data_IF_493867969247
#
_entry.id   IF_493867969247
#
_cell.length_a   1.000
_cell.length_b   1.000
_cell.length_c   1.000
_cell.angle_alpha   90.00
_cell.angle_beta   90.00
_cell.angle_gamma   90.00
#
_symmetry.space_group_name_H-M   'P 1'
#
loop_
_entity.id
_entity.type
_entity.pdbx_description
1 polymer ?
#
# COMPACT_ATOMS: atom_id res chain seq x y z
N UNK A 1 29.64 -7.65 27.37
CA UNK A 1 28.05 -7.34 28.31
C UNK A 1 27.51 -8.49 27.77
N UNK A 2 26.02 -8.86 28.35
CA UNK A 2 25.76 -9.93 28.07
C UNK A 2 23.94 -9.45 27.68
N UNK A 3 23.70 -9.19 26.60
CA UNK A 3 22.24 -8.75 26.50
C UNK A 3 21.64 -10.15 27.06
N UNK A 4 20.79 -9.81 27.79
CA UNK A 4 19.87 -10.68 28.38
C UNK A 4 18.51 -10.03 27.55
N UNK A 5 17.84 -11.44 26.96
CA UNK A 5 16.18 -11.38 26.39
C UNK A 5 15.54 -10.55 27.21
N UNK A 6 15.07 -9.44 27.52
CA UNK A 6 14.52 -9.19 28.35
C UNK A 6 12.70 -9.47 28.44
N UNK A 7 12.83 -10.38 29.04
CA UNK A 7 11.33 -11.12 29.26
C UNK A 7 10.19 -9.77 29.64
N UNK A 8 9.67 -9.88 28.54
CA UNK A 8 8.36 -9.04 28.70
C UNK A 8 7.55 -9.66 29.74
N UNK A 9 7.43 -8.92 30.70
CA UNK A 9 6.35 -9.49 32.05
C UNK A 9 4.66 -9.35 31.54
N UNK A 10 4.87 -10.05 32.03
CA UNK A 10 3.47 -10.58 31.67
C UNK A 10 2.24 -9.38 31.37
N UNK A 11 1.44 -9.22 30.71
CA UNK A 11 0.58 -8.29 30.17
C UNK A 11 -0.23 -7.96 32.02
N UNK A 12 -0.32 -6.59 32.06
CA UNK A 12 -1.70 -6.43 33.36
C UNK A 12 -2.89 -6.76 32.40
N UNK A 13 -3.29 -6.90 33.83
CA UNK A 13 -5.01 -7.11 33.59
C UNK A 13 -5.76 -5.81 33.21
N UNK A 14 -6.74 -6.21 32.10
CA UNK A 14 -7.23 -4.67 31.39
C UNK A 14 -6.03 -4.24 30.04
N UNK A 15 -4.89 -4.39 30.04
CA UNK A 15 -3.86 -3.92 29.55
C UNK A 15 -4.32 -4.39 27.91
N UNK A 16 -4.56 -5.09 27.21
CA UNK A 16 -5.02 -5.59 26.62
C UNK A 16 -6.32 -5.18 25.81
N UNK A 17 -7.21 -4.80 26.70
CA UNK A 17 -8.57 -4.46 26.14
C UNK A 17 -8.44 -2.76 26.29
N UNK A 18 -7.38 -1.83 26.67
CA UNK A 18 -6.77 -0.48 27.05
C UNK A 18 -6.04 -0.57 25.60
N UNK A 19 -5.06 -1.12 25.23
CA UNK A 19 -4.16 -0.78 23.96
C UNK A 19 -5.24 -1.07 22.86
N UNK A 20 -6.17 -1.79 22.92
CA UNK A 20 -6.77 -1.92 21.41
C UNK A 20 -7.69 -0.54 21.58
N UNK A 21 -8.26 0.38 22.52
CA UNK A 21 -9.00 1.07 22.70
C UNK A 21 -8.12 2.21 22.24
N UNK A 22 -7.35 2.31 22.50
CA UNK A 22 -6.00 3.13 22.45
C UNK A 22 -5.66 3.34 20.95
N UNK A 23 -5.43 1.90 20.32
CA UNK A 23 -5.12 1.59 18.83
C UNK A 23 -6.44 2.56 18.16
N UNK A 24 -7.54 1.84 18.23
CA UNK A 24 -9.25 2.67 17.89
C UNK A 24 -9.18 4.31 17.78
N UNK A 25 -8.87 4.62 19.30
CA UNK A 25 -8.57 6.12 19.37
C UNK A 25 -7.59 7.09 18.24
N UNK A 26 -6.30 6.06 18.30
CA UNK A 26 -5.12 6.59 17.06
C UNK A 26 -6.02 6.61 15.53
N UNK A 27 -6.21 5.29 15.09
CA UNK A 27 -6.65 5.61 13.94
C UNK A 27 -8.21 6.27 13.52
N UNK A 28 -8.75 6.26 14.65
CA UNK A 28 -10.13 7.22 14.13
C UNK A 28 -9.52 8.62 13.97
N UNK A 29 -8.38 9.35 14.61
CA UNK A 29 -7.65 10.44 14.73
C UNK A 29 -6.65 10.60 13.62
N UNK A 30 -6.18 9.75 12.95
CA UNK A 30 -5.69 9.32 11.82
C UNK A 30 -6.83 9.72 10.47
N UNK A 31 -8.06 9.22 10.51
CA UNK A 31 -8.66 8.91 9.31
C UNK A 31 -9.21 10.43 9.57
N UNK A 32 -9.78 11.34 10.54
CA UNK A 32 -10.46 12.03 10.98
C UNK A 32 -9.30 13.10 10.22
N UNK A 33 -8.11 13.60 10.53
CA UNK A 33 -6.53 13.93 9.38
C UNK A 33 -7.34 14.01 8.37
N UNK A 34 -7.00 12.35 7.88
CA UNK A 34 -6.80 12.88 6.20
C UNK A 34 -8.38 12.77 5.59
N UNK A 35 -9.31 12.84 6.15
CA UNK A 35 -10.38 13.23 5.90
C UNK A 35 -10.67 14.62 5.29
N UNK A 36 -10.09 15.60 6.60
CA UNK A 36 -9.87 16.93 6.30
C UNK A 36 -8.93 17.57 5.34
N UNK A 37 -8.22 16.67 4.93
CA UNK A 37 -6.68 16.92 3.96
C UNK A 37 -7.48 16.78 2.91
N UNK A 38 -7.91 15.61 2.55
CA UNK A 38 -8.80 15.31 1.05
C UNK A 38 -9.65 15.90 0.83
N UNK A 39 -10.78 17.03 1.73
CA UNK A 39 -11.66 17.64 1.98
C UNK A 39 -10.90 19.09 1.19
N UNK A 40 -9.88 19.15 1.67
CA UNK A 40 -8.79 20.56 1.07
C UNK A 40 -8.61 20.45 -0.51
N UNK A 41 -8.00 18.85 -0.34
CA UNK A 41 -7.37 18.51 -1.56
C UNK A 41 -8.18 18.55 -3.09
N UNK A 42 -9.70 18.03 -2.78
CA UNK A 42 -10.98 18.30 -3.43
C UNK A 42 -11.35 19.34 -3.63
N UNK A 43 -11.09 20.23 -3.08
CA UNK A 43 -11.63 21.90 -3.52
C UNK A 43 -10.06 22.45 -4.00
N UNK A 44 -9.54 22.42 -4.03
CA UNK A 44 -8.18 22.81 -4.64
C UNK A 44 -8.31 22.38 -6.00
N UNK A 45 -9.02 21.01 -6.41
CA UNK A 45 -8.83 20.61 -7.61
C UNK A 45 -9.63 21.58 -7.97
N UNK A 46 -11.30 21.31 -7.54
CA UNK A 46 -12.28 22.34 -8.15
C UNK A 46 -11.61 23.32 -8.56
N UNK A 47 -11.24 24.19 -7.61
CA UNK A 47 -11.21 25.63 -8.32
C UNK A 47 -10.04 25.70 -9.28
N UNK A 48 -8.74 25.01 -9.39
CA UNK A 48 -8.06 24.83 -10.64
C UNK A 48 -8.83 24.22 -11.77
N UNK A 49 -9.78 23.98 -11.38
CA UNK A 49 -10.85 23.33 -13.02
C UNK A 49 -11.84 24.51 -13.08
N UNK A 50 -12.33 25.38 -12.34
CA UNK A 50 -12.93 26.21 -12.44
C UNK A 50 -12.07 27.22 -13.12
N UNK A 51 -10.93 27.74 -12.25
CA UNK A 51 -10.46 28.94 -13.02
C UNK A 51 -9.77 28.29 -14.79
N UNK A 52 -9.39 27.05 -14.95
CA UNK A 52 -9.43 26.66 -16.42
C UNK A 52 -10.34 27.29 -17.09
N UNK A 53 -12.04 26.53 -17.07
CA UNK A 53 -13.15 27.38 -17.61
C UNK A 53 -13.34 28.32 -17.55
N UNK A 54 -12.75 29.20 -16.32
CA UNK A 54 -13.60 30.97 -16.40
C UNK A 54 -12.57 31.63 -17.37
N UNK A 55 -11.10 31.33 -17.62
CA UNK A 55 -10.44 31.21 -18.60
C UNK A 55 -10.57 30.94 -20.01
N UNK A 56 -10.93 29.74 -20.20
CA UNK A 56 -11.21 29.40 -21.43
C UNK A 56 -12.18 30.13 -22.15
N UNK A 57 -13.59 30.28 -21.34
CA UNK A 57 -14.20 31.01 -21.94
C UNK A 57 -14.22 32.61 -21.94
N UNK A 58 -13.80 33.60 -20.89
CA UNK A 58 -13.07 34.89 -21.10
C UNK A 58 -12.07 35.28 -22.03
N UNK A 59 -11.45 34.33 -22.59
CA UNK A 59 -9.53 34.83 -22.90
C UNK A 59 -9.75 33.53 -24.40
N UNK A 60 -10.47 32.82 -24.68
CA UNK A 60 -10.12 32.02 -26.05
C UNK A 60 -9.43 31.18 -25.29
N UNK A 61 -8.48 30.96 -24.78
CA UNK A 61 -7.70 29.78 -24.52
C UNK A 61 -7.64 28.46 -24.76
N UNK A 62 -7.30 27.70 -26.03
CA UNK A 62 -7.39 26.21 -26.44
C UNK A 62 -6.71 25.41 -25.86
N UNK A 63 -7.24 24.53 -26.37
CA UNK A 63 -6.36 23.19 -25.39
C UNK A 63 -4.71 23.04 -24.63
N UNK A 64 -4.22 23.46 -25.51
CA UNK A 64 -2.55 23.73 -25.24
C UNK A 64 -2.13 24.60 -23.68
N UNK A 65 -2.90 25.57 -23.48
CA UNK A 65 -2.62 26.12 -22.20
C UNK A 65 -2.58 25.30 -20.92
N UNK A 66 -3.60 24.34 -21.34
CA UNK A 66 -3.37 23.50 -19.83
C UNK A 66 -2.69 22.57 -19.90
N UNK A 67 -1.32 21.98 -21.31
CA UNK A 67 -0.34 21.35 -21.15
C UNK A 67 0.82 22.33 -20.15
N UNK A 68 1.16 24.01 -20.77
CA UNK A 68 1.89 24.93 -20.34
C UNK A 68 1.50 24.77 -18.76
N UNK A 69 0.12 24.79 -18.48
CA UNK A 69 0.24 25.32 -16.78
C UNK A 69 0.58 23.88 -16.42
N UNK A 70 0.29 22.60 -16.91
CA UNK A 70 1.03 21.51 -16.13
C UNK A 70 2.20 21.42 -15.92
N UNK A 71 3.32 22.34 -16.74
CA UNK A 71 4.69 21.73 -16.81
C UNK A 71 4.64 23.07 -15.69
N UNK A 72 4.29 23.95 -15.46
CA UNK A 72 4.65 25.49 -14.73
C UNK A 72 4.63 25.24 -13.23
N UNK A 73 3.05 24.27 -12.98
CA UNK A 73 2.62 23.56 -11.98
C UNK A 73 3.71 22.45 -11.43
N UNK A 74 4.17 21.60 -12.01
CA UNK A 74 5.45 20.62 -12.20
C UNK A 74 6.16 21.50 -11.10
N UNK A 75 6.80 22.25 -12.01
CA UNK A 75 7.73 22.74 -11.69
C UNK A 75 7.97 23.25 -10.40
N UNK A 76 7.21 23.81 -10.20
CA UNK A 76 6.74 25.00 -8.55
C UNK A 76 6.45 24.21 -7.48
N UNK A 77 5.78 22.97 -8.07
CA UNK A 77 5.71 22.07 -7.09
C UNK A 77 5.88 20.35 -7.70
N UNK A 78 7.18 20.30 -7.40
CA UNK A 78 7.76 18.94 -8.13
C UNK A 78 7.70 17.93 -6.79
N UNK A 79 6.74 17.99 -5.66
CA UNK A 79 6.10 17.01 -5.42
C UNK A 79 4.69 16.95 -5.27
N UNK A 80 3.81 17.00 -6.31
CA UNK A 80 2.50 17.15 -6.46
C UNK A 80 2.57 16.53 -7.33
N UNK A 81 2.46 14.76 -7.76
CA UNK A 81 2.03 14.25 -9.02
C UNK A 81 0.70 14.57 -9.34
N UNK A 82 0.16 15.39 -8.67
CA UNK A 82 -1.24 15.50 -8.96
C UNK A 82 -1.57 16.73 -10.47
N UNK A 83 -0.59 17.25 -10.71
CA UNK A 83 -0.77 18.33 -11.93
C UNK A 83 -0.07 17.45 -12.73
N UNK A 84 -0.56 16.44 -13.47
CA UNK A 84 -0.45 16.25 -14.69
C UNK A 84 -1.25 16.39 -15.60
N UNK A 85 -0.82 17.20 -17.04
CA UNK A 85 -2.24 17.50 -17.63
C UNK A 85 -3.35 16.78 -17.85
N UNK A 86 -3.17 15.19 -17.96
CA UNK A 86 -4.56 15.06 -18.07
C UNK A 86 -5.05 14.62 -16.34
N UNK A 87 -4.59 15.19 -15.55
CA UNK A 87 -5.31 15.06 -14.41
C UNK A 87 -5.94 16.58 -14.24
N UNK A 88 -5.75 17.84 -14.88
CA UNK A 88 -5.68 18.77 -15.52
C UNK A 88 -6.96 19.17 -15.89
N UNK A 89 -7.08 17.96 -16.53
CA UNK A 89 -8.31 17.80 -17.38
C UNK A 89 -9.40 17.69 -16.69
N UNK A 90 -8.87 16.39 -15.77
CA UNK A 90 -10.11 16.10 -14.63
C UNK A 90 -10.79 17.13 -13.98
N UNK A 91 -9.67 17.62 -13.21
CA UNK A 91 -10.08 19.05 -12.84
C UNK A 91 -10.89 19.87 -13.42
N UNK A 92 -10.70 19.90 -14.47
CA UNK A 92 -11.80 21.51 -15.29
C UNK A 92 -13.26 20.38 -15.61
N UNK A 93 -13.13 18.71 -16.02
CA UNK A 93 -13.81 18.29 -15.84
C UNK A 93 -15.35 18.28 -14.88
N UNK A 94 -14.72 18.14 -13.82
CA UNK A 94 -14.99 18.15 -12.42
C UNK A 94 -15.84 19.67 -12.29
N UNK A 95 -15.24 20.84 -12.60
CA UNK A 95 -15.70 21.86 -12.29
C UNK A 95 -16.51 21.96 -12.91
N UNK A 96 -16.94 21.51 -14.37
CA UNK A 96 -18.01 21.69 -15.28
C UNK A 96 -18.94 21.05 -14.92
N UNK A 97 -18.91 19.75 -14.21
CA UNK A 97 -20.19 19.24 -13.80
C UNK A 97 -20.78 18.89 -12.55
N UNK A 98 -19.89 19.85 -11.45
CA UNK A 98 -20.09 20.03 -10.16
C UNK A 98 -20.23 21.64 -10.14
N UNK A 99 -20.99 22.69 -10.52
CA UNK A 99 -20.61 24.39 -11.00
C UNK A 99 -20.85 25.07 -9.18
N UNK A 100 -21.97 24.27 -8.54
CA UNK A 100 -22.57 25.08 -7.22
C UNK A 100 -21.64 24.79 -6.53
N UNK A 101 -20.32 24.22 -6.48
CA UNK A 101 -19.89 24.49 -4.96
C UNK A 101 -20.43 23.52 -3.99
N UNK A 102 -21.87 22.62 -4.17
CA UNK A 102 -22.52 21.88 -3.54
C UNK A 102 -22.05 20.32 -3.72
N UNK A 103 -20.46 19.90 -3.56
CA UNK A 103 -19.95 19.24 -3.52
C UNK A 103 -21.41 17.96 -3.23
N UNK A 104 -21.98 17.74 -4.43
CA UNK A 104 -23.12 16.83 -4.39
C UNK A 104 -23.52 16.39 -2.93
N UNK A 105 -24.60 16.96 -2.18
CA UNK A 105 -24.78 17.22 -1.24
C UNK A 105 -24.63 16.03 0.04
N UNK A 106 -23.31 15.96 0.29
CA UNK A 106 -22.66 15.65 1.24
C UNK A 106 -21.80 14.15 1.34
N UNK A 107 -21.86 13.44 0.10
CA UNK A 107 -20.46 12.17 0.35
C UNK A 107 -19.53 12.56 -0.59
N UNK A 108 -19.62 13.81 -1.92
CA UNK A 108 -18.29 13.85 -2.51
C UNK A 108 -16.89 14.26 -2.12
N UNK A 109 -16.71 15.36 -0.86
CA UNK A 109 -15.68 15.58 -0.04
C UNK A 109 -14.93 14.72 0.51
N UNK A 110 -15.94 13.32 0.72
CA UNK A 110 -15.47 12.31 1.91
C UNK A 110 -14.45 11.11 1.05
N UNK A 111 -14.80 11.19 -0.23
CA UNK A 111 -14.53 10.41 -1.55
C UNK A 111 -12.83 10.51 -1.55
N UNK A 112 -11.64 9.88 -1.66
CA UNK A 112 -10.49 10.20 -2.73
C UNK A 112 -10.35 10.47 -4.00
N UNK A 113 -9.76 11.40 -4.73
CA UNK A 113 -10.08 12.14 -5.71
C UNK A 113 -10.49 11.38 -6.88
N UNK A 114 -9.64 9.73 -6.70
CA UNK A 114 -9.55 9.15 -8.10
C UNK A 114 -11.09 8.43 -7.86
N UNK A 115 -11.58 8.24 -6.38
CA UNK A 115 -13.23 7.67 -6.55
C UNK A 115 -14.07 8.73 -7.52
N UNK A 116 -13.89 10.13 -7.36
CA UNK A 116 -14.41 11.05 -7.83
C UNK A 116 -14.54 11.06 -9.19
N UNK A 117 -13.10 11.25 -9.80
CA UNK A 117 -12.27 11.05 -11.18
C UNK A 117 -13.27 9.80 -11.97
N UNK A 118 -13.32 8.42 -10.89
CA UNK A 118 -14.24 7.17 -11.54
C UNK A 118 -15.49 7.40 -12.28
N UNK A 119 -16.35 8.15 -10.68
CA UNK A 119 -17.73 8.35 -11.56
C UNK A 119 -17.98 9.64 -12.24
N UNK A 120 -16.69 10.71 -12.48
CA UNK A 120 -17.39 11.67 -13.44
C UNK A 120 -17.02 10.72 -15.12
N UNK A 121 -16.46 9.70 -15.12
CA UNK A 121 -16.10 9.12 -16.22
C UNK A 121 -16.24 7.96 -17.16
N UNK A 122 -17.08 7.44 -15.89
CA UNK A 122 -17.84 6.22 -16.13
C UNK A 122 -19.31 5.91 -16.51
N UNK A 123 -19.74 7.37 -15.43
CA UNK A 123 -21.17 7.87 -15.62
C UNK A 123 -21.56 9.06 -16.61
N UNK A 124 -23.00 8.80 -16.74
CA UNK A 124 -23.17 9.90 -18.01
C UNK A 124 -23.93 11.16 -17.06
N UNK A 125 -24.83 10.63 -16.31
CA UNK A 125 -25.70 11.78 -15.25
C UNK A 125 -25.41 11.59 -14.03
N UNK A 126 -25.92 13.17 -13.54
CA UNK A 126 -25.33 13.79 -12.01
C UNK A 126 -26.24 12.35 -11.24
N UNK A 127 -27.32 12.17 -11.60
CA UNK A 127 -27.94 11.37 -10.43
C UNK A 127 -27.79 9.71 -10.17
N UNK A 128 -27.07 9.18 -11.54
CA UNK A 128 -25.95 8.08 -11.01
C UNK A 128 -25.14 8.17 -10.41
N UNK A 129 -24.20 9.08 -10.82
CA UNK A 129 -22.90 9.72 -9.60
C UNK A 129 -23.43 10.06 -8.44
N UNK A 130 -23.92 11.19 -7.76
CA UNK A 130 -24.95 10.98 -6.83
C UNK A 130 -24.80 9.50 -6.04
N UNK A 131 -25.72 9.03 -6.62
CA UNK A 131 -26.55 7.56 -5.85
C UNK A 131 -24.69 6.63 -5.68
N UNK A 132 -23.87 6.22 -6.88
CA UNK A 132 -22.54 5.65 -6.25
C UNK A 132 -22.00 6.06 -5.60
N UNK A 133 -21.82 7.30 -5.45
CA UNK A 133 -21.00 7.75 -4.64
C UNK A 133 -21.45 7.83 -3.03
N UNK A 134 -23.14 7.80 -2.92
CA UNK A 134 -23.82 7.75 -1.74
C UNK A 134 -23.34 6.35 -1.27
N UNK A 135 -23.16 5.42 -2.38
CA UNK A 135 -23.10 3.96 -1.99
C UNK A 135 -21.80 3.54 -1.43
N UNK A 136 -20.84 4.10 -2.22
CA UNK A 136 -19.28 3.90 -1.90
C UNK A 136 -18.85 4.56 0.02
N UNK A 137 -19.62 5.65 0.06
CA UNK A 137 -19.51 5.79 1.22
C UNK A 137 -19.83 4.68 2.54
N UNK A 138 -21.45 4.76 1.91
CA UNK A 138 -22.19 3.88 3.13
C UNK A 138 -21.56 2.37 3.18
N UNK A 139 -21.43 1.96 1.96
CA UNK A 139 -20.64 0.66 2.27
C UNK A 139 -19.15 0.68 2.59
N UNK A 140 -18.56 1.39 2.61
CA UNK A 140 -17.31 1.87 2.51
C UNK A 140 -16.24 1.11 1.09
N UNK A 141 -16.95 1.32 -0.49
CA UNK A 141 -16.20 0.65 -1.22
C UNK A 141 -14.90 0.95 -1.59
N UNK A 142 -14.20 0.39 -1.92
CA UNK A 142 -12.63 0.61 -2.95
C UNK A 142 -13.26 1.23 -3.72
N UNK A 143 -12.02 2.07 -3.96
CA UNK A 143 -12.02 2.33 -6.14
C UNK A 143 -12.46 0.81 -6.97
N UNK A 144 -11.83 0.09 -6.44
CA UNK A 144 -12.05 -0.78 -7.66
C UNK A 144 -13.47 -1.73 -6.96
N UNK A 145 -13.49 -1.65 -6.26
CA UNK A 145 -15.21 -2.50 -5.61
C UNK A 145 -16.36 -1.35 -6.39
N UNK A 146 -15.83 -0.08 -6.36
CA UNK A 146 -16.78 0.94 -7.01
C UNK A 146 -16.80 0.70 -8.66
N UNK A 147 -15.86 0.66 -9.25
CA UNK A 147 -15.26 0.65 -10.69
C UNK A 147 -16.62 -1.12 -10.81
N UNK A 148 -16.19 -2.03 -10.03
CA UNK A 148 -17.07 -3.56 -10.71
C UNK A 148 -18.45 -2.74 -10.08
N UNK A 149 -19.19 -2.24 -9.37
CA UNK A 149 -20.52 -2.11 -9.20
C UNK A 149 -21.04 -1.30 -10.15
N UNK A 150 -20.10 -0.44 -10.47
CA UNK A 150 -20.51 0.41 -11.70
C UNK A 150 -20.88 -0.37 -13.39
N UNK A 151 -20.02 -0.89 -13.51
CA UNK A 151 -19.82 -1.77 -14.60
C UNK A 151 -20.36 -2.91 -14.58
N UNK A 152 -21.62 -4.02 -13.36
CA UNK A 152 -22.49 -4.55 -12.31
C UNK A 152 -23.82 -3.73 -13.03
N UNK A 153 -23.86 -2.18 -12.94
CA UNK A 153 -24.91 -1.69 -12.99
C UNK A 153 -26.01 -1.59 -11.92
N UNK A 154 -25.28 -1.87 -11.11
CA UNK A 154 -25.91 -2.21 -9.74
C UNK A 154 -26.69 -0.91 -9.40
N UNK A 155 -27.01 -0.07 -10.04
CA UNK A 155 -27.97 1.18 -9.26
C UNK A 155 -29.70 0.53 -10.45
N UNK A 156 -29.56 -0.05 -11.64
CA UNK A 156 -30.38 -0.30 -12.39
C UNK A 156 -30.83 -1.40 -11.83
N UNK A 157 -30.29 -2.35 -10.84
CA UNK A 157 -30.79 -3.64 -10.56
C UNK A 157 -31.49 -4.00 -8.87
N UNK A 158 -31.14 -2.58 -8.61
CA UNK A 158 -31.76 -2.06 -7.37
C UNK A 158 -32.72 -0.89 -7.32
N UNK A 159 -33.17 -0.34 -8.88
CA UNK A 159 -34.02 0.44 -8.52
C UNK A 159 -35.81 0.23 -8.18
N UNK A 160 -35.89 -0.47 -6.99
CA UNK A 160 -36.98 0.14 -6.79
C UNK A 160 -37.06 0.27 -4.70
N UNK A 161 -35.87 0.96 -4.18
CA UNK A 161 -35.68 1.16 -2.82
C UNK A 161 -35.12 1.85 -2.85
N UNK A 162 -36.16 3.47 -2.87
CA UNK A 162 -35.39 4.93 -2.28
C UNK A 162 -35.12 4.74 -1.01
N UNK A 163 -34.04 5.20 -0.59
CA UNK A 163 -33.58 5.17 0.92
C UNK A 163 -32.98 6.75 0.98
N UNK A 164 -33.03 7.30 2.16
CA UNK A 164 -33.00 8.23 2.76
C UNK A 164 -31.80 8.43 3.26
N UNK A 165 -30.35 9.56 2.84
CA UNK A 165 -29.48 9.24 3.41
C UNK A 165 -29.26 10.27 5.23
N UNK A 166 -28.15 9.47 5.84
CA UNK A 166 -27.84 10.39 7.05
C UNK A 166 -26.19 9.67 6.91
N UNK A 167 -26.13 11.34 7.12
CA UNK A 167 -24.08 11.14 7.09
C UNK A 167 -24.07 10.19 8.21
N UNK A 168 -23.09 9.67 7.82
CA UNK A 168 -21.93 8.60 8.54
C UNK A 168 -20.80 8.74 7.94
N UNK A 169 -19.78 9.03 8.82
CA UNK A 169 -18.25 8.74 8.41
C UNK A 169 -18.11 7.23 8.43
N UNK A 170 -17.15 6.72 7.36
CA UNK A 170 -17.15 5.47 7.13
C UNK A 170 -16.28 4.92 8.40
N UNK A 171 -16.44 3.47 8.09
CA UNK A 171 -16.06 2.51 9.26
C UNK A 171 -14.25 2.71 8.83
N UNK A 172 -13.58 3.01 10.38
CA UNK A 172 -12.20 2.97 10.30
C UNK A 172 -11.21 1.59 9.73
N UNK A 173 -12.02 0.47 9.86
CA UNK A 173 -11.71 -0.36 9.11
C UNK A 173 -11.63 -0.65 7.68
N UNK A 174 -12.90 0.19 7.02
CA UNK A 174 -13.37 0.29 5.32
C UNK A 174 -12.42 -0.12 4.63
N UNK A 175 -12.57 -0.54 3.44
CA UNK A 175 -11.21 -0.15 2.45
C UNK A 175 -11.57 1.10 2.05
N UNK A 176 -12.53 2.17 1.96
CA UNK A 176 -12.60 3.34 1.82
C UNK A 176 -11.54 4.16 2.74
N UNK A 177 -11.78 3.93 4.16
CA UNK A 177 -10.93 4.30 5.02
C UNK A 177 -9.35 4.29 4.91
N UNK A 178 -8.90 3.07 4.06
CA UNK A 178 -7.67 2.43 4.17
C UNK A 178 -7.18 3.14 2.79
N UNK A 179 -8.09 3.60 1.54
CA UNK A 179 -8.20 4.23 0.16
C UNK A 179 -7.79 5.78 0.61
N UNK A 180 -8.30 6.28 1.43
CA UNK A 180 -8.15 7.62 1.67
C UNK A 180 -6.83 7.96 2.20
N UNK A 181 -6.39 6.56 3.55
CA UNK A 181 -5.21 6.95 4.18
C UNK A 181 -4.08 6.50 3.64
N UNK A 182 -4.10 5.80 2.23
CA UNK A 182 -3.01 5.59 1.63
C UNK A 182 -3.10 6.47 0.09
N UNK A 183 -3.89 7.60 -0.17
CA UNK A 183 -4.15 8.11 -1.44
C UNK A 183 -2.66 8.87 -1.50
N UNK A 184 -1.80 8.54 -2.31
CA UNK A 184 -0.53 9.16 -2.81
C UNK A 184 -0.63 10.39 -3.28
N UNK A 185 -1.71 11.01 -3.63
CA UNK A 185 -2.21 12.68 -3.60
C UNK A 185 -2.02 13.65 -2.53
N UNK A 186 -3.04 12.70 -1.96
CA UNK A 186 -3.10 13.06 -0.06
C UNK A 186 -2.12 13.48 0.36
N UNK A 187 -0.63 12.60 0.40
CA UNK A 187 0.65 12.42 1.07
C UNK A 187 1.73 13.34 0.13
N UNK A 188 0.95 13.91 -1.23
CA UNK A 188 2.11 14.58 -1.73
C UNK A 188 1.60 16.01 -1.65
N UNK A 189 0.04 15.94 -1.66
CA UNK A 189 -0.47 17.51 -1.47
C UNK A 189 0.05 18.39 0.10
N UNK A 190 0.68 16.71 0.91
CA UNK A 190 1.13 17.67 2.21
C UNK A 190 2.78 17.76 2.47
N UNK A 191 3.26 17.56 1.18
CA UNK A 191 4.53 17.56 1.21
C UNK A 191 5.67 16.48 1.73
N UNK A 192 4.61 15.40 1.56
CA UNK A 192 5.04 13.74 2.52
C UNK A 192 5.67 12.62 1.61
N UNK A 193 5.45 13.11 0.00
CA UNK A 193 4.98 12.14 -1.01
C UNK A 193 6.33 11.06 -1.41
N UNK A 194 7.35 11.56 -1.16
CA UNK A 194 8.93 10.83 -1.62
C UNK A 194 9.72 9.89 -0.14
N UNK A 195 9.97 10.93 1.13
CA UNK A 195 10.15 9.64 2.07
C UNK A 195 9.56 8.96 3.13
N UNK A 196 8.01 10.02 3.67
CA UNK A 196 7.27 9.42 4.51
C UNK A 196 6.72 7.65 4.03
N UNK A 197 6.16 8.34 2.20
CA UNK A 197 4.99 7.39 1.77
C UNK A 197 5.96 5.83 1.45
N UNK A 198 7.30 6.30 1.20
CA UNK A 198 7.84 4.68 0.68
C UNK A 198 8.57 3.97 2.54
N UNK A 199 8.91 5.23 3.44
CA UNK A 199 9.64 4.70 4.62
C UNK A 199 8.08 3.72 5.19
N UNK A 200 6.92 4.45 5.56
CA UNK A 200 5.68 4.06 6.12
C UNK A 200 5.37 2.27 5.22
N UNK A 201 5.67 2.47 3.96
CA UNK A 201 5.32 1.40 3.58
C UNK A 201 6.41 0.75 3.35
N UNK A 202 7.44 0.91 3.15
CA UNK A 202 8.68 -0.16 3.81
C UNK A 202 8.62 -0.43 4.87
N UNK A 203 8.22 0.16 5.77
CA UNK A 203 8.36 -0.45 7.48
C UNK A 203 6.81 -0.86 8.01
N UNK A 204 5.98 -0.78 7.04
CA UNK A 204 4.70 -1.54 7.05
C UNK A 204 4.71 -3.04 6.46
N UNK A 205 5.73 -2.71 5.27
CA UNK A 205 5.43 -4.35 4.73
C UNK A 205 6.35 -4.93 5.16
N UNK A 206 8.00 -4.25 5.75
CA UNK A 206 8.80 -5.19 6.55
C UNK A 206 8.42 -5.51 7.71
N UNK A 207 7.78 -4.62 8.47
CA UNK A 207 6.80 -5.23 10.08
C UNK A 207 5.84 -6.00 9.78
N UNK A 208 5.43 -6.61 8.87
CA UNK A 208 4.28 -7.32 9.16
C UNK A 208 4.67 -8.48 8.50
N UNK A 209 5.35 -8.32 7.55
CA UNK A 209 6.44 -9.86 6.38
C UNK A 209 7.37 -10.14 7.60
N UNK A 210 7.54 -9.25 8.67
CA UNK A 210 8.58 -9.47 9.73
C UNK A 210 7.69 -10.54 11.03
N UNK A 211 6.69 -10.04 11.45
CA UNK A 211 5.70 -10.56 11.98
C UNK A 211 4.97 -11.68 11.75
N UNK A 212 4.83 -11.92 10.05
CA UNK A 212 4.28 -13.09 9.82
C UNK A 212 5.80 -14.14 9.46
N UNK A 213 6.97 -13.63 9.65
CA UNK A 213 7.71 -14.69 9.45
C UNK A 213 7.95 -15.04 10.74
N UNK A 214 8.08 -14.14 11.60
CA UNK A 214 8.32 -14.39 12.88
C UNK A 214 7.15 -15.16 13.79
N UNK A 215 5.82 -14.98 13.56
CA UNK A 215 4.64 -15.99 13.60
C UNK A 215 4.57 -17.13 13.00
N UNK A 216 5.35 -17.46 11.69
CA UNK A 216 5.80 -19.00 11.61
C UNK A 216 7.26 -19.28 12.45
N UNK A 217 7.88 -17.95 13.03
CA UNK A 217 9.06 -18.67 13.68
C UNK A 217 9.12 -19.04 15.10
N UNK A 218 7.50 -18.92 15.88
CA UNK A 218 7.06 -19.02 17.18
C UNK A 218 6.63 -20.72 17.06
N UNK A 219 5.71 -20.95 15.96
CA UNK A 219 5.06 -21.78 15.56
C UNK A 219 5.44 -23.52 14.63
N UNK A 220 6.35 -23.08 13.55
CA UNK A 220 7.01 -23.87 12.57
C UNK A 220 8.20 -23.94 12.62
N UNK A 221 9.19 -23.51 12.99
CA UNK A 221 10.52 -24.08 13.07
C UNK A 221 10.88 -25.68 13.89
N UNK A 222 10.05 -26.09 14.20
CA UNK A 222 10.03 -27.88 14.11
C UNK A 222 9.74 -28.40 13.18
N UNK A 223 10.69 -28.71 12.31
CA UNK A 223 10.66 -30.28 11.09
C UNK A 223 9.90 -30.38 9.38
N UNK A 224 10.18 -28.69 8.83
CA UNK A 224 9.69 -28.42 7.88
C UNK A 224 10.74 -28.46 7.07
N UNK A 225 10.85 -28.90 5.86
CA UNK A 225 11.80 -28.45 4.73
C UNK A 225 11.81 -26.81 4.18
N UNK A 226 12.70 -26.80 3.32
CA UNK A 226 12.66 -25.23 2.73
C UNK A 226 11.56 -25.28 1.97
N UNK A 227 11.90 -26.22 1.06
CA UNK A 227 10.31 -26.31 -0.09
C UNK A 227 8.79 -26.27 0.64
N UNK A 228 8.82 -26.70 1.83
CA UNK A 228 7.57 -26.49 2.54
C UNK A 228 7.35 -25.07 2.89
N UNK A 229 8.24 -24.29 3.40
CA UNK A 229 8.97 -23.02 3.53
C UNK A 229 8.17 -22.02 2.36
N UNK A 230 8.48 -22.33 0.81
CA UNK A 230 8.37 -21.58 0.23
C UNK A 230 7.24 -21.51 -0.37
N UNK A 231 6.49 -22.88 -0.34
CA UNK A 231 4.90 -23.42 -0.87
C UNK A 231 3.86 -22.58 -0.18
N UNK A 232 3.97 -22.13 1.27
CA UNK A 232 3.19 -21.90 2.17
C UNK A 232 3.91 -19.86 1.62
N UNK A 233 4.83 -19.94 1.64
CA UNK A 233 4.97 -18.11 1.23
C UNK A 233 4.77 -17.90 -0.23
N UNK A 234 4.73 -18.43 -0.77
CA UNK A 234 4.37 -17.73 -2.79
C UNK A 234 3.46 -17.88 -2.74
N UNK A 235 1.90 -18.03 -2.52
CA UNK A 235 0.33 -17.11 -2.34
C UNK A 235 0.71 -16.19 -1.71
N UNK A 236 0.90 -15.53 -0.43
CA UNK A 236 1.49 -14.47 0.03
C UNK A 236 1.73 -13.76 -0.44
N UNK A 237 3.56 -13.74 -1.36
CA UNK A 237 4.24 -12.98 -1.84
C UNK A 237 3.44 -12.23 -3.11
N UNK A 238 2.62 -13.59 -4.13
CA UNK A 238 2.12 -13.36 -5.01
C UNK A 238 0.96 -12.17 -4.85
N UNK A 239 0.19 -12.61 -3.97
CA UNK A 239 -0.65 -11.81 -3.35
C UNK A 239 -0.85 -10.43 -2.84
N UNK A 240 0.65 -10.19 -2.90
CA UNK A 240 1.20 -8.76 -1.65
C UNK A 240 1.88 -7.91 -3.20
N UNK A 241 2.29 -8.90 -4.12
CA UNK A 241 3.35 -8.26 -5.34
C UNK A 241 1.88 -7.47 -6.14
N UNK A 242 0.33 -8.29 -6.35
CA UNK A 242 -0.40 -8.10 -7.05
C UNK A 242 -1.35 -6.85 -6.21
N UNK A 243 -1.17 -6.52 -5.31
CA UNK A 243 -1.72 -6.01 -4.76
C UNK A 243 -1.37 -4.92 -4.35
N UNK A 244 0.05 -4.73 -4.20
CA UNK A 244 1.11 -3.35 -3.94
C UNK A 244 1.60 -3.25 -5.42
N UNK A 245 1.48 -4.41 -6.76
CA UNK A 245 2.27 -4.16 -8.03
C UNK A 245 1.48 -2.78 -8.52
N UNK A 246 0.38 -1.79 -8.48
CA UNK A 246 0.21 -0.73 -9.09
C UNK A 246 0.37 -0.12 -8.52
N UNK A 247 1.21 0.09 -7.64
CA UNK A 247 1.84 0.77 -6.77
C UNK A 247 3.80 0.98 -7.29
N UNK A 248 3.52 2.70 -7.97
CA UNK A 248 5.33 2.57 -8.93
C UNK A 248 6.59 2.69 -7.94
N UNK A 249 6.62 1.61 -7.22
CA UNK A 249 7.79 1.44 -6.07
C UNK A 249 9.43 0.59 -6.17
N UNK A 250 9.57 0.54 -7.01
CA UNK A 250 10.92 -0.29 -7.28
C UNK A 250 11.92 -0.70 -6.38
N UNK A 251 12.11 0.55 -5.79
CA UNK A 251 13.39 0.42 -4.57
C UNK A 251 13.03 -0.29 -3.26
N UNK A 252 11.26 -0.23 -3.11
CA UNK A 252 11.05 -0.91 -1.92
C UNK A 252 10.84 -2.76 -2.29
N UNK A 253 10.40 -2.67 -3.82
CA UNK A 253 10.59 -4.20 -4.18
C UNK A 253 11.66 -4.56 -3.86
N UNK A 254 12.95 -4.18 -4.13
CA UNK A 254 14.19 -4.63 -4.24
C UNK A 254 14.32 -4.55 -2.71
N UNK A 255 14.53 -3.65 -2.04
CA UNK A 255 14.83 -3.60 -0.37
C UNK A 255 13.75 -5.06 0.14
N UNK A 256 12.82 -4.85 0.19
CA UNK A 256 12.24 -6.45 0.13
C UNK A 256 12.87 -8.14 0.01
N UNK A 257 12.91 -7.85 -1.29
CA UNK A 257 13.63 -9.36 -2.23
C UNK A 257 15.00 -9.36 -1.44
N UNK A 258 15.38 -8.54 -0.96
CA UNK A 258 16.92 -8.43 -0.61
C UNK A 258 16.77 -9.36 1.06
N UNK A 259 16.23 -8.53 1.55
CA UNK A 259 15.36 -9.15 2.67
C UNK A 259 14.64 -9.76 3.06
N UNK A 260 13.79 -10.67 2.13
CA UNK A 260 13.58 -11.81 2.17
C UNK A 260 14.14 -13.10 1.78
N UNK A 261 15.44 -12.67 0.87
CA UNK A 261 16.23 -13.56 0.64
C UNK A 261 17.42 -13.90 1.52
N UNK A 262 17.75 -12.71 2.24
CA UNK A 262 18.45 -12.80 3.79
C UNK A 262 17.76 -13.93 4.81
N UNK A 263 16.62 -13.60 5.12
CA UNK A 263 16.15 -14.39 5.78
C UNK A 263 15.27 -15.49 5.67
N UNK A 264 15.45 -16.06 4.70
CA UNK A 264 15.54 -17.68 3.88
C UNK A 264 16.65 -18.10 4.12
N UNK A 265 17.87 -17.68 3.69
CA UNK A 265 18.98 -18.01 4.25
C UNK A 265 19.33 -18.18 5.75
N UNK A 266 19.05 -17.52 6.49
CA UNK A 266 19.23 -17.63 8.17
C UNK A 266 18.18 -18.77 8.23
N UNK A 267 16.82 -18.87 7.73
CA UNK A 267 15.94 -19.71 8.19
C UNK A 267 16.80 -21.48 7.84
N UNK A 268 17.56 -21.36 6.45
CA UNK A 268 18.37 -22.48 5.98
C UNK A 268 19.09 -22.72 6.91
N UNK A 269 20.12 -22.19 7.49
CA UNK A 269 21.02 -22.40 8.06
C UNK A 269 20.40 -22.99 9.63
N UNK A 270 19.56 -22.59 9.69
CA UNK A 270 18.85 -23.27 10.88
C UNK A 270 18.47 -24.29 11.05
N UNK A 271 17.67 -24.71 9.89
CA UNK A 271 17.24 -26.38 9.30
C UNK A 271 18.21 -26.95 9.58
N UNK A 272 19.64 -26.52 9.06
CA UNK A 272 20.76 -27.69 8.94
C UNK A 272 21.42 -27.52 10.70
N UNK A 273 21.65 -26.53 11.56
CA UNK A 273 21.51 -25.93 12.83
C UNK A 273 22.86 -26.89 13.47
N UNK A 274 23.42 -27.70 12.44
CA UNK A 274 24.76 -28.46 13.16
C UNK A 274 25.88 -28.08 12.12
N UNK A 275 27.05 -27.34 12.31
CA UNK A 275 28.18 -27.87 11.87
C UNK A 275 28.56 -28.45 11.06
N UNK A 276 28.87 -29.71 11.25
CA UNK A 276 29.33 -30.94 10.56
C UNK A 276 27.65 -31.02 8.65
N UNK A 277 26.34 -30.69 9.44
CA UNK A 277 25.46 -30.57 8.15
C UNK A 277 25.77 -29.39 7.55
N UNK A 278 25.81 -28.49 8.12
CA UNK A 278 25.99 -26.89 7.10
C UNK A 278 27.31 -27.52 6.10
N UNK A 279 28.03 -27.47 6.42
CA UNK A 279 29.51 -28.09 5.44
C UNK A 279 29.06 -29.02 4.65
N UNK A 280 28.58 -29.80 4.75
CA UNK A 280 28.34 -31.08 4.06
C UNK A 280 27.27 -30.75 3.08
N UNK A 281 25.97 -29.92 3.63
CA UNK A 281 24.86 -29.29 2.70
C UNK A 281 25.89 -28.16 2.02
N UNK A 282 26.18 -27.62 2.25
CA UNK A 282 26.91 -26.51 1.22
C UNK A 282 28.25 -27.01 0.36
N UNK A 283 28.81 -27.95 1.03
CA UNK A 283 29.41 -28.74 -0.39
C UNK A 283 28.76 -29.78 -1.49
N UNK A 284 27.66 -30.02 -1.25
CA UNK A 284 26.92 -30.81 -1.98
C UNK A 284 26.31 -29.84 -3.01
N UNK A 285 25.93 -28.56 -2.53
CA UNK A 285 25.66 -26.82 -3.26
C UNK A 285 26.68 -26.41 -4.27
N UNK A 286 27.99 -27.17 -4.02
CA UNK A 286 29.55 -26.96 -4.84
C UNK A 286 29.79 -25.68 -4.52
N UNK A 287 29.82 -25.47 -3.16
CA UNK A 287 30.91 -24.33 -2.14
C UNK A 287 32.44 -24.71 -2.62
N UNK A 288 33.14 -23.79 -2.34
CA UNK A 288 34.38 -24.26 -2.07
C UNK A 288 34.22 -24.52 -0.40
N UNK A 289 35.89 -25.18 -0.25
CA UNK A 289 35.90 -25.93 0.92
C UNK A 289 36.24 -24.63 1.95
N UNK A 290 37.07 -23.81 1.61
CA UNK A 290 37.15 -22.30 2.47
C UNK A 290 35.67 -21.48 2.84
N UNK A 291 34.40 -21.66 1.69
CA UNK A 291 33.64 -20.77 2.26
C UNK A 291 32.53 -21.92 2.73
N UNK A 292 32.41 -23.45 2.51
CA UNK A 292 32.21 -24.23 3.37
C UNK A 292 32.17 -24.57 5.15
N UNK A 293 33.72 -24.21 5.10
CA UNK A 293 34.71 -24.21 6.11
C UNK A 293 33.68 -22.41 7.31
N UNK A 294 34.44 -21.39 6.36
CA UNK A 294 33.53 -20.17 7.21
C UNK A 294 32.28 -20.14 7.73
N UNK A 295 31.27 -21.02 6.62
CA UNK A 295 29.96 -20.82 6.96
C UNK A 295 29.32 -21.71 8.35
N UNK A 296 30.49 -23.02 8.06
CA UNK A 296 30.21 -23.68 9.21
C UNK A 296 30.37 -23.38 10.74
N UNK A 297 31.62 -23.00 10.56
CA UNK A 297 32.47 -22.04 11.84
C UNK A 297 31.22 -20.98 12.48
N UNK A 298 30.72 -20.46 11.66
CA UNK A 298 29.48 -19.57 11.90
C UNK A 298 28.09 -20.37 12.62
N UNK A 299 28.17 -21.10 12.69
CA UNK A 299 27.01 -21.97 12.96
C UNK A 299 25.73 -21.69 13.74
N UNK A 300 26.56 -20.86 14.83
CA UNK A 300 25.56 -20.10 15.83
C UNK A 300 24.79 -18.76 15.97
N UNK A 301 25.20 -18.50 14.30
CA UNK A 301 25.34 -16.62 14.42
C UNK A 301 24.49 -16.52 12.72
N UNK A 302 23.07 -17.27 12.88
CA UNK A 302 22.46 -17.48 11.89
C UNK A 302 21.81 -16.43 10.93
N UNK A 303 21.90 -15.12 11.43
CA UNK A 303 21.47 -13.81 10.91
C UNK A 303 22.31 -13.08 10.43
N UNK A 304 23.33 -13.38 11.32
CA UNK A 304 24.90 -12.40 10.78
C UNK A 304 25.53 -13.47 9.76
N UNK A 305 25.37 -14.79 9.69
CA UNK A 305 26.04 -15.83 8.54
C UNK A 305 24.71 -15.63 7.73
N UNK A 306 24.12 -15.16 7.39
CA UNK A 306 23.49 -14.91 6.27
C UNK A 306 23.46 -13.81 5.61
N UNK A 307 24.19 -12.65 5.58
CA UNK A 307 25.10 -11.91 5.34
C UNK A 307 26.26 -11.74 4.59
N UNK A 308 26.71 -13.19 3.80
CA UNK A 308 27.95 -13.41 3.51
C UNK A 308 28.71 -14.32 2.54
N UNK A 309 29.64 -15.32 2.79
CA UNK A 309 30.02 -15.97 1.56
C UNK A 309 28.85 -17.32 1.65
N UNK A 310 27.96 -17.39 2.15
CA UNK A 310 26.55 -18.56 1.82
C UNK A 310 25.43 -17.50 0.92
N UNK A 311 25.86 -16.39 0.56
CA UNK A 311 25.04 -15.39 -0.52
C UNK A 311 26.15 -15.97 -1.99
N UNK A 312 26.96 -16.68 -1.99
CA UNK A 312 27.65 -17.14 -3.19
C UNK A 312 27.22 -18.68 -3.60
N UNK A 313 26.80 -19.13 -2.23
CA UNK A 313 26.08 -21.02 -2.93
C UNK A 313 24.60 -20.95 -2.56
N UNK A 314 23.85 -19.99 -1.62
CA UNK A 314 22.45 -19.76 -1.84
C UNK A 314 21.63 -18.71 -2.63
N UNK A 315 22.41 -18.27 -3.87
CA UNK A 315 22.19 -17.55 -4.70
C UNK A 315 20.78 -17.24 -4.40
N UNK A 316 20.58 -15.67 -5.69
CA UNK A 316 18.67 -15.73 -6.04
C UNK A 316 18.15 -16.95 -6.88
N UNK A 317 19.29 -17.22 -7.98
CA UNK A 317 18.68 -18.55 -8.58
C UNK A 317 18.59 -20.16 -7.73
N UNK A 318 19.30 -19.71 -6.68
CA UNK A 318 18.89 -21.24 -5.81
C UNK A 318 17.58 -21.19 -5.50
N UNK A 319 17.27 -20.00 -5.12
CA UNK A 319 15.79 -19.56 -4.48
C UNK A 319 14.52 -19.25 -5.52
N UNK A 320 15.08 -18.85 -6.90
CA UNK A 320 13.88 -19.45 -7.82
C UNK A 320 13.70 -20.85 -7.91
N UNK A 321 14.54 -21.28 -8.35
CA UNK A 321 14.50 -22.89 -8.43
C UNK A 321 13.90 -23.58 -7.28
N UNK A 322 13.47 -23.13 -6.13
CA UNK A 322 12.53 -23.60 -5.15
C UNK A 322 11.25 -22.62 -5.36
N UNK A 323 11.08 -21.85 -6.36
CA UNK A 323 10.09 -20.92 -6.84
C UNK A 323 9.83 -20.08 -5.70
N UNK A 324 10.63 -19.98 -4.87
CA UNK A 324 10.83 -18.26 -4.39
C UNK A 324 10.17 -17.08 -5.34
N UNK A 325 8.97 -16.31 -5.36
CA UNK A 325 8.73 -15.50 -6.61
C UNK A 325 9.77 -14.48 -6.56
N UNK A 326 10.27 -13.35 -7.63
CA UNK A 326 11.07 -12.26 -7.61
C UNK A 326 10.13 -11.43 -7.16
N UNK A 327 10.57 -9.89 -6.34
CA UNK A 327 9.07 -8.96 -6.09
C UNK A 327 9.88 -8.03 -6.66
N UNK A 328 11.31 -7.48 -7.04
CA UNK A 328 11.65 -6.59 -8.57
C UNK A 328 11.36 -7.48 -9.77
#
# INVERSE_FOLDING_TARGET
>A
MTDRPTLLMPAPEGYTDWLAELKTRIHSAQQRAALAVNRELVLLYWHIGRDILDRQSREGWGAKVVDRLSRDLREAFPQMKGFSSRNLKYMRFFAEHCPSQQFGQQPAAQLPWFHIVTLLTQLQTPEEREWYAAQALQRGWSRTTLEVQIKNRLLARQGQAVTNFGERLPSPHSDLAQDTLKDPYLFDFLGLGDEAHERDIESGLIRHITHFLLELGTGFAFGRSMAQVVEKLRPYLLGWKAYFGMAQTPKVWRGLDEWLRHRLRAIQLRHWKRPKAIYRELKALGASEDVANQVAGNCHRWWRNSDGAIKRVLTIAYFDRLGVPRLS
#
